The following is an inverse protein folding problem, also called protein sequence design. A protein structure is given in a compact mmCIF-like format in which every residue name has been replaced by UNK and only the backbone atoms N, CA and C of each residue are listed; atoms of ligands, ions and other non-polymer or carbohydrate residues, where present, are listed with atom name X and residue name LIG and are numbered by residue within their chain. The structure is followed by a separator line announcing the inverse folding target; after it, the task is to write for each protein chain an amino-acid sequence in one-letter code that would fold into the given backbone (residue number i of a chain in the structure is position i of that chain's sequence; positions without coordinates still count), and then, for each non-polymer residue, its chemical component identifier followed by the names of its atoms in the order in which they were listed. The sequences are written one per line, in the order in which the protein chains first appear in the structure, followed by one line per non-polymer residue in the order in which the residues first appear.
data_IF_607486718765
#
_entry.id   IF_607486718765
#
_cell.length_a   1.000
_cell.length_b   1.000
_cell.length_c   1.000
_cell.angle_alpha   90.00
_cell.angle_beta   90.00
_cell.angle_gamma   90.00
#
_symmetry.space_group_name_H-M   'P 1'
#
loop_
_entity.id
_entity.type
_entity.pdbx_description
1 polymer ?
#
# COMPACT_ATOMS: atom_id res chain seq x y z
N UNK A 1 -16.84 -7.30 10.88
CA UNK A 1 -14.63 -6.02 10.64
C UNK A 1 -14.68 -5.47 11.78
N UNK A 2 -15.53 -5.34 13.14
CA UNK A 2 -15.38 -4.68 14.20
C UNK A 2 -13.96 -5.27 14.47
N UNK A 3 -13.36 -6.43 15.11
CA UNK A 3 -12.42 -7.06 15.95
C UNK A 3 -10.81 -6.99 15.59
N UNK A 4 -11.08 -7.14 13.41
CA UNK A 4 -9.52 -7.17 12.80
C UNK A 4 -9.40 -5.65 12.75
N UNK A 5 -10.22 -4.87 12.97
CA UNK A 5 -10.18 -3.25 12.81
C UNK A 5 -9.70 -2.41 13.91
N UNK A 6 -10.09 -2.61 14.85
CA UNK A 6 -10.08 -2.72 16.79
C UNK A 6 -8.88 -3.52 17.21
N UNK A 7 -8.50 -4.87 16.35
CA UNK A 7 -7.15 -5.09 16.84
C UNK A 7 -6.08 -4.14 16.05
N UNK A 8 -6.86 -3.88 14.40
CA UNK A 8 -5.31 -2.63 13.99
C UNK A 8 -4.89 -1.75 15.43
N UNK A 9 -6.32 -0.89 15.40
CA UNK A 9 -6.42 0.24 16.53
C UNK A 9 -5.73 -0.34 18.10
N UNK A 10 -6.44 -1.00 18.21
CA UNK A 10 -5.55 -1.91 19.74
C UNK A 10 -3.91 -2.56 19.80
N UNK A 11 -3.40 -2.85 18.41
CA UNK A 11 -2.41 -2.90 18.00
C UNK A 11 -1.69 -1.62 18.16
N UNK A 12 -2.16 -0.86 17.71
CA UNK A 12 -1.08 0.78 17.54
C UNK A 12 -1.14 1.39 19.30
N UNK A 13 -2.50 0.43 20.04
CA UNK A 13 -2.31 1.36 21.51
C UNK A 13 -1.63 0.07 22.45
N UNK A 14 -1.61 -1.06 22.27
CA UNK A 14 -1.41 -2.06 23.19
C UNK A 14 -0.04 -2.28 23.83
N UNK A 15 0.74 -1.67 22.51
CA UNK A 15 2.12 -1.79 22.78
C UNK A 15 2.66 -0.58 23.64
N UNK A 16 1.97 0.04 24.54
CA UNK A 16 1.94 0.55 25.70
C UNK A 16 3.09 1.50 26.06
N UNK A 17 4.10 1.23 25.84
CA UNK A 17 4.82 2.33 25.13
C UNK A 17 4.32 2.80 23.73
N UNK A 18 3.93 4.28 23.91
CA UNK A 18 3.84 4.75 22.96
C UNK A 18 4.82 4.35 21.48
N UNK A 19 4.21 4.07 20.70
CA UNK A 19 4.84 3.63 19.54
C UNK A 19 5.31 5.27 19.02
N UNK A 20 5.66 6.37 20.29
CA UNK A 20 5.89 7.70 19.49
C UNK A 20 6.80 8.10 20.25
N UNK A 21 8.03 7.26 20.42
CA UNK A 21 9.59 7.97 21.01
C UNK A 21 10.20 8.80 19.87
N UNK A 22 9.76 8.95 18.33
CA UNK A 22 10.04 9.56 17.27
C UNK A 22 9.47 10.37 16.50
N UNK A 23 9.34 11.55 15.70
CA UNK A 23 8.63 12.36 15.63
C UNK A 23 8.04 11.48 13.88
N UNK A 24 8.65 10.64 13.51
CA UNK A 24 8.42 9.74 12.73
C UNK A 24 7.17 8.71 12.64
N UNK A 25 6.48 8.86 13.78
CA UNK A 25 5.84 7.35 14.08
C UNK A 25 4.30 7.86 14.23
N UNK A 26 3.82 9.41 14.60
CA UNK A 26 2.98 9.99 14.66
C UNK A 26 2.01 10.02 13.25
N UNK A 27 2.96 10.28 11.83
CA UNK A 27 2.53 10.56 10.41
C UNK A 27 2.17 8.92 10.26
N UNK A 28 2.85 7.77 10.51
CA UNK A 28 2.28 6.64 10.13
C UNK A 28 0.81 6.15 10.55
N UNK A 29 1.50 6.30 12.01
CA UNK A 29 -0.42 6.23 12.34
C UNK A 29 -1.57 6.88 11.93
N UNK A 30 -1.11 8.01 11.74
CA UNK A 30 -1.81 8.99 10.69
C UNK A 30 -2.54 8.67 9.29
N UNK A 31 -1.59 7.83 9.02
CA UNK A 31 -1.42 7.63 7.28
C UNK A 31 -2.60 6.07 7.80
N UNK A 32 -1.98 5.17 8.71
CA UNK A 32 -2.51 3.69 8.92
C UNK A 32 -4.51 4.58 9.02
N UNK A 33 -4.98 5.12 9.88
CA UNK A 33 -5.84 5.65 10.18
C UNK A 33 -6.70 5.98 9.29
N UNK A 34 -6.18 6.93 8.56
CA UNK A 34 -7.01 7.12 7.02
C UNK A 34 -7.43 6.22 6.09
N UNK A 35 -6.03 5.57 5.80
CA UNK A 35 -6.38 4.81 4.84
C UNK A 35 -7.48 3.63 5.65
N UNK A 36 -7.60 3.21 6.64
CA UNK A 36 -8.31 2.36 7.77
C UNK A 36 -9.98 2.65 7.00
N UNK A 37 -10.26 3.99 7.74
CA UNK A 37 -11.25 5.03 7.32
C UNK A 37 -11.72 4.93 5.86
N UNK A 38 -10.89 5.65 5.24
CA UNK A 38 -11.50 5.88 3.50
C UNK A 38 -11.64 4.14 3.25
N UNK A 39 -10.94 2.96 3.19
CA UNK A 39 -11.70 1.90 3.22
C UNK A 39 -13.04 1.23 3.71
N UNK A 40 -13.33 2.03 4.87
CA UNK A 40 -14.25 1.35 5.69
C UNK A 40 -15.43 2.51 5.20
N UNK A 41 -15.39 3.62 4.98
CA UNK A 41 -16.50 4.39 3.96
C UNK A 41 -16.20 3.90 2.68
N UNK A 42 -16.12 3.48 2.29
CA UNK A 42 -16.59 3.10 0.43
C UNK A 42 -16.93 1.61 0.48
N UNK A 43 -16.38 1.24 1.88
CA UNK A 43 -17.25 -0.87 1.75
C UNK A 43 -18.23 -1.09 1.43
N UNK A 44 -19.11 -1.80 0.67
CA UNK A 44 -20.62 -2.21 0.20
C UNK A 44 -20.46 -3.65 0.34
N UNK A 45 -21.67 -3.86 1.12
CA UNK A 45 -22.91 -3.18 0.89
C UNK A 45 -23.06 -2.05 2.56
N UNK A 46 -22.22 -2.67 3.60
CA UNK A 46 -22.02 -2.12 4.75
C UNK A 46 -20.70 -0.89 4.49
N UNK A 47 -20.89 0.31 4.72
CA UNK A 47 -20.28 1.22 5.10
C UNK A 47 -19.99 1.16 6.68
N UNK A 48 -18.17 1.82 6.91
CA UNK A 48 -18.17 1.65 8.43
C UNK A 48 -17.35 2.90 8.77
N UNK A 49 -18.30 3.71 10.38
CA UNK A 49 -17.04 4.94 10.26
C UNK A 49 -16.46 4.48 11.43
N UNK A 50 -15.08 5.89 11.69
CA UNK A 50 -14.62 5.78 12.32
C UNK A 50 -15.25 5.44 14.02
N UNK A 51 -16.15 5.49 14.12
CA UNK A 51 -16.71 5.34 15.98
C UNK A 51 -17.14 3.64 15.46
N UNK A 52 -17.58 3.34 14.43
CA UNK A 52 -17.87 1.38 14.28
C UNK A 52 -16.45 0.63 14.24
N UNK A 53 -15.57 1.34 14.14
CA UNK A 53 -14.00 0.96 14.00
C UNK A 53 -13.19 0.69 15.22
N UNK A 54 -13.02 2.15 16.17
CA UNK A 54 -12.59 2.44 17.54
C UNK A 54 -13.45 2.60 18.61
N UNK A 55 -14.89 2.29 18.51
CA UNK A 55 -15.51 2.05 19.94
C UNK A 55 -15.56 3.05 20.74
N UNK A 56 -15.07 2.87 21.68
CA UNK A 56 -14.68 3.79 23.01
C UNK A 56 -13.56 4.44 23.03
N UNK A 57 -12.50 3.86 22.12
CA UNK A 57 -10.84 4.71 22.17
C UNK A 57 -11.13 5.96 20.71
N UNK A 58 -12.23 6.19 20.25
CA UNK A 58 -12.73 6.68 19.13
C UNK A 58 -12.15 8.95 19.68
N UNK A 59 -12.94 8.79 20.69
CA UNK A 59 -12.40 10.00 21.50
C UNK A 59 -10.99 10.93 21.60
N UNK A 60 -10.09 9.94 22.43
CA UNK A 60 -8.95 9.81 22.69
C UNK A 60 -8.11 9.86 20.74
N UNK A 61 -8.42 8.63 20.16
CA UNK A 61 -7.66 8.61 18.85
C UNK A 61 -8.12 10.25 17.78
N UNK A 62 -9.00 10.71 17.91
CA UNK A 62 -9.57 11.82 17.41
C UNK A 62 -8.61 13.11 17.95
N UNK A 63 -8.36 13.20 19.12
CA UNK A 63 -7.82 14.00 19.93
C UNK A 63 -6.00 14.44 19.65
N UNK A 64 -5.79 12.96 19.01
CA UNK A 64 -4.09 12.96 18.95
C UNK A 64 -4.00 12.61 17.32
N UNK A 65 -5.02 12.21 16.56
CA UNK A 65 -5.01 12.23 14.99
C UNK A 65 -6.09 12.71 14.67
N UNK A 66 -6.45 14.25 14.54
CA UNK A 66 -7.95 14.74 14.09
C UNK A 66 -7.61 14.89 12.67
N UNK A 67 -6.55 14.23 11.93
CA UNK A 67 -6.60 14.66 10.52
C UNK A 67 -7.40 13.67 9.44
N UNK A 68 -7.25 12.35 10.26
CA UNK A 68 -7.36 10.99 9.41
C UNK A 68 -8.93 11.10 9.74
N UNK A 69 -9.63 12.08 10.89
CA UNK A 69 -11.45 11.97 10.98
C UNK A 69 -11.79 13.00 10.45
N UNK A 70 -11.41 13.85 10.15
CA UNK A 70 -11.52 15.12 9.12
C UNK A 70 -11.66 14.79 7.33
N UNK A 71 -10.69 14.05 7.26
CA UNK A 71 -10.00 13.75 5.88
C UNK A 71 -10.22 12.72 5.09
N UNK A 72 -11.27 11.52 5.50
CA UNK A 72 -11.27 10.29 5.20
C UNK A 72 -12.38 9.91 3.99
N UNK A 73 -13.11 11.23 4.45
CA UNK A 73 -14.47 11.07 3.20
C UNK A 73 -14.25 11.91 1.80
N UNK A 74 -13.00 12.82 1.87
CA UNK A 74 -12.97 13.73 0.66
C UNK A 74 -11.58 13.50 -0.05
N UNK A 75 -10.41 13.13 0.98
CA UNK A 75 -9.47 12.83 0.48
C UNK A 75 -8.25 11.25 0.10
N UNK A 76 -8.33 11.25 -0.85
CA UNK A 76 -7.73 9.47 -0.90
C UNK A 76 -6.11 9.19 -0.58
N UNK A 77 -6.48 8.26 0.06
CA UNK A 77 -4.92 7.01 0.78
C UNK A 77 -3.86 7.04 -0.29
N UNK A 78 -3.02 7.81 -0.30
CA UNK A 78 -1.59 6.77 -1.16
C UNK A 78 -1.34 5.57 -0.67
N UNK A 79 -1.48 5.00 0.26
CA UNK A 79 -1.47 3.58 0.47
C UNK A 79 -2.19 2.98 0.86
N UNK A 80 -2.43 1.42 1.43
CA UNK A 80 -3.05 0.61 1.72
C UNK A 80 -2.61 0.70 3.37
N UNK A 81 -3.69 0.18 4.50
CA UNK A 81 -3.44 0.00 5.46
C UNK A 81 -2.19 -0.40 6.18
N UNK A 82 -2.04 -1.87 5.77
CA UNK A 82 -0.68 -2.49 6.19
C UNK A 82 0.58 -2.27 4.71
N UNK A 83 0.54 -1.68 3.87
CA UNK A 83 1.74 -0.63 3.35
C UNK A 83 2.15 0.11 4.23
N UNK A 84 1.13 0.98 5.02
CA UNK A 84 1.95 1.96 5.90
C UNK A 84 2.74 1.43 7.21
N UNK A 85 1.47 0.13 7.58
CA UNK A 85 2.42 -0.55 8.52
C UNK A 85 4.15 -1.44 8.64
N UNK A 86 3.93 -1.65 7.19
CA UNK A 86 5.54 -1.76 6.49
C UNK A 86 6.31 -0.94 6.64
N UNK A 87 5.88 0.32 6.47
CA UNK A 87 6.74 1.25 6.69
C UNK A 87 7.13 2.24 7.60
N UNK A 88 6.54 1.92 8.69
CA UNK A 88 6.33 1.97 9.96
C UNK A 88 7.42 0.92 10.83
N UNK A 89 7.50 -0.30 10.32
CA UNK A 89 8.20 -1.04 10.61
C UNK A 89 9.70 -1.22 10.09
N UNK A 90 9.76 -0.93 8.94
CA UNK A 90 10.88 -0.32 8.35
C UNK A 90 11.18 0.48 8.94
N UNK A 91 11.04 0.96 9.20
CA UNK A 91 11.59 2.53 10.19
C UNK A 91 11.75 2.37 11.20
N UNK A 92 11.64 1.45 11.98
CA UNK A 92 11.78 1.01 13.29
C UNK A 92 12.95 0.24 13.28
N UNK A 93 13.04 -1.21 12.61
CA UNK A 93 14.21 -2.07 12.46
C UNK A 93 15.26 -1.98 11.60
N UNK A 94 15.24 -0.75 11.09
CA UNK A 94 16.24 -0.30 9.51
C UNK A 94 15.94 -1.38 8.53
N UNK A 95 16.17 -0.75 7.37
CA UNK A 95 16.10 -1.69 6.45
C UNK A 95 16.86 -3.26 5.93
N UNK A 96 17.96 -2.89 6.31
CA UNK A 96 18.55 -4.53 6.06
C UNK A 96 18.44 -5.56 7.11
N UNK A 97 17.32 -5.41 7.84
CA UNK A 97 16.80 -6.62 9.08
C UNK A 97 15.36 -7.28 8.29
N UNK A 98 16.13 -7.65 7.13
CA UNK A 98 14.80 -8.60 6.52
C UNK A 98 14.17 -9.29 7.12
N UNK A 99 15.28 -10.73 8.12
CA UNK A 99 14.03 -11.63 9.01
C UNK A 99 13.62 -10.96 10.26
N UNK A 100 13.95 -10.18 10.78
CA UNK A 100 13.07 -9.37 11.80
C UNK A 100 11.71 -8.36 11.33
N UNK A 101 12.27 -7.93 10.05
CA UNK A 101 10.84 -7.44 9.50
C UNK A 101 9.65 -8.12 9.01
N UNK A 102 10.33 -9.30 8.40
CA UNK A 102 9.68 -10.25 7.84
C UNK A 102 8.67 -10.98 9.14
N UNK A 103 9.39 -11.41 10.36
CA UNK A 103 8.33 -12.63 11.87
C UNK A 103 7.98 -11.20 12.57
N UNK A 104 8.55 -9.68 12.37
CA UNK A 104 7.22 -8.56 13.26
C UNK A 104 6.06 -8.21 11.67
N UNK A 105 6.02 -8.26 11.04
CA UNK A 105 4.87 -8.47 10.06
C UNK A 105 3.84 -9.79 10.15
N UNK A 106 4.84 -11.05 10.30
CA UNK A 106 3.75 -12.29 10.29
C UNK A 106 2.93 -12.00 11.67
N UNK A 107 3.74 -11.46 12.68
CA UNK A 107 3.40 -11.03 14.21
C UNK A 107 2.23 -10.00 14.29
N UNK A 108 2.15 -9.39 13.08
CA UNK A 108 1.38 -8.48 13.33
C UNK A 108 -0.03 -8.46 12.88
N UNK A 109 0.66 -9.05 11.37
CA UNK A 109 -0.32 -9.78 10.66
C UNK A 109 -1.30 -11.36 11.20
N UNK A 110 -0.71 -11.82 12.11
CA UNK A 110 -1.27 -13.10 12.99
C UNK A 110 -2.38 -12.56 13.84
N UNK A 111 -1.99 -11.10 14.97
CA UNK A 111 -2.63 -10.59 15.45
C UNK A 111 -4.03 -10.09 15.35
N UNK A 112 -3.65 -9.34 13.76
CA UNK A 112 -5.03 -8.58 12.96
C UNK A 112 -5.64 -9.96 12.06
N UNK A 113 -5.46 -11.12 12.66
CA UNK A 113 -6.41 -12.31 11.40
C UNK A 113 -7.34 -12.58 12.20
N UNK A 114 -8.50 -12.65 12.02
CA UNK A 114 -9.61 -13.12 12.87
C UNK A 114 -10.13 -14.31 11.72
N UNK A 115 -10.54 -15.70 12.12
CA UNK A 115 -10.86 -16.46 11.58
C UNK A 115 -12.15 -16.62 11.10
N UNK A 116 -12.73 -15.58 11.35
CA UNK A 116 -14.39 -15.47 10.66
C UNK A 116 -14.99 -14.15 10.08
N UNK A 117 -14.10 -13.36 10.28
CA UNK A 117 -13.50 -11.85 9.78
C UNK A 117 -13.44 -12.02 8.33
N UNK A 118 -14.57 -11.64 7.10
CA UNK A 118 -14.73 -11.83 5.79
C UNK A 118 -13.38 -10.63 5.34
N UNK A 119 -13.16 -9.78 6.70
CA UNK A 119 -12.74 -8.79 6.11
C UNK A 119 -11.20 -8.43 6.39
N UNK A 120 -10.37 -8.44 5.71
CA UNK A 120 -8.86 -8.52 6.09
C UNK A 120 -7.88 -7.45 5.22
N UNK A 121 -7.73 -6.68 6.24
CA UNK A 121 -6.79 -5.21 5.68
C UNK A 121 -5.38 -5.62 5.86
N UNK A 122 -5.07 -6.89 6.18
CA UNK A 122 -3.86 -7.96 6.46
C UNK A 122 -3.65 -7.79 4.63
N UNK A 123 -1.97 -8.06 4.07
CA UNK A 123 -1.45 -8.44 3.21
C UNK A 123 -1.23 -9.45 3.05
N UNK A 124 -1.26 -10.58 2.27
CA UNK A 124 -1.14 -11.98 1.79
C UNK A 124 0.65 -12.19 1.75
N UNK A 125 1.08 -11.47 0.67
CA UNK A 125 2.04 -11.16 0.04
C UNK A 125 3.11 -10.17 0.55
N UNK A 126 4.19 -10.15 0.92
CA UNK A 126 5.67 -8.93 1.11
C UNK A 126 6.42 -9.66 0.32
N UNK A 127 6.99 -8.71 -0.57
CA UNK A 127 7.80 -8.64 -1.52
C UNK A 127 9.10 -8.08 -0.97
N UNK A 128 10.78 -8.45 -1.06
CA UNK A 128 11.56 -7.89 -0.74
C UNK A 128 12.50 -7.86 -2.08
N UNK A 129 12.87 -6.31 -2.50
CA UNK A 129 13.94 -6.01 -3.35
C UNK A 129 14.55 -5.64 -3.44
N UNK A 130 15.46 -5.82 -3.60
CA UNK A 130 16.95 -5.47 -3.26
C UNK A 130 18.18 -5.70 -4.92
N UNK A 131 19.09 -4.89 -4.76
CA UNK A 131 20.14 -4.82 -5.62
C UNK A 131 21.45 -5.99 -4.99
N UNK A 132 21.60 -6.90 -5.71
CA UNK A 132 23.03 -8.16 -5.30
C UNK A 132 24.35 -7.24 -4.54
N UNK A 133 24.48 -6.00 -4.96
CA UNK A 133 25.78 -5.60 -4.59
C UNK A 133 25.48 -4.83 -3.62
N UNK A 134 24.80 -4.49 -3.10
CA UNK A 134 24.09 -3.35 -1.83
C UNK A 134 23.48 -3.96 -1.19
N UNK A 135 23.46 -3.88 0.17
CA UNK A 135 22.96 -4.09 2.15
C UNK A 135 21.55 -3.81 1.39
N UNK A 136 21.40 -2.78 0.82
CA UNK A 136 19.84 -2.29 1.40
C UNK A 136 19.16 -2.76 0.76
N UNK A 137 17.56 -3.22 1.35
CA UNK A 137 16.51 -4.06 1.07
C UNK A 137 15.39 -3.16 0.99
N UNK A 138 14.72 -2.71 -0.28
CA UNK A 138 13.39 -2.53 -0.30
C UNK A 138 12.15 -3.43 -0.11
N UNK A 139 10.87 -2.68 0.78
CA UNK A 139 10.16 -3.38 1.13
C UNK A 139 8.82 -3.38 0.21
N UNK A 140 8.09 -4.54 -0.12
CA UNK A 140 6.49 -3.80 -0.63
C UNK A 140 5.56 -5.28 0.15
N UNK A 141 3.81 -4.60 -0.13
CA UNK A 141 3.15 -5.71 0.63
C UNK A 141 2.17 -5.54 -0.51
N UNK A 142 1.24 -6.51 -0.93
CA UNK A 142 0.07 -6.80 -1.90
C UNK A 142 -1.15 -6.02 -1.45
N UNK A 143 -1.88 -5.85 -2.49
CA UNK A 143 -2.69 -4.70 -1.83
C UNK A 143 -3.56 -5.10 -0.74
N UNK A 144 -3.90 -4.71 0.32
CA UNK A 144 -4.36 -5.14 1.90
C UNK A 144 -6.12 -4.27 1.95
N UNK A 145 -6.70 -4.34 0.74
CA UNK A 145 -8.30 -3.93 0.86
C UNK A 145 -8.91 -5.36 0.10
N UNK A 146 -10.34 -5.34 0.44
CA UNK A 146 -11.46 -6.15 -0.07
C UNK A 146 -12.04 -5.22 -0.99
N UNK A 147 -12.31 -6.35 -1.61
CA UNK A 147 -13.02 -5.95 -2.98
C UNK A 147 -12.19 -5.63 -4.55
N UNK A 148 -12.35 -5.85 -5.50
CA UNK A 148 -12.47 -5.64 -6.68
C UNK A 148 -12.18 -4.21 -6.70
N UNK A 149 -13.15 -3.26 -6.56
CA UNK A 149 -12.71 -1.92 -6.84
C UNK A 149 -12.45 -0.92 -6.12
N UNK A 150 -12.23 -1.66 -4.78
CA UNK A 150 -11.15 -1.14 -3.83
C UNK A 150 -9.80 -1.57 -4.05
N UNK A 151 -10.05 -2.40 -4.45
CA UNK A 151 -8.24 -2.86 -5.18
C UNK A 151 -7.73 -2.41 -5.97
N UNK A 152 -8.81 -1.98 -7.88
CA UNK A 152 -8.77 -1.47 -8.83
C UNK A 152 -8.62 0.25 -8.28
N UNK A 153 -9.17 0.59 -6.98
CA UNK A 153 -8.93 2.20 -6.77
C UNK A 153 -7.25 2.15 -5.99
N UNK A 154 -7.42 1.41 -5.17
CA UNK A 154 -5.44 1.50 -4.72
C UNK A 154 -4.82 1.29 -5.72
N UNK A 155 -4.61 0.50 -6.65
CA UNK A 155 -3.64 0.61 -8.02
C UNK A 155 -4.07 1.90 -8.24
N UNK A 156 -4.54 2.44 -9.16
CA UNK A 156 -4.82 3.60 -9.81
C UNK A 156 -4.38 4.15 -9.39
N UNK A 157 -4.97 4.40 -7.94
CA UNK A 157 -4.16 6.14 -6.93
C UNK A 157 -2.12 5.36 -6.81
N UNK A 158 -2.17 4.55 -6.70
CA UNK A 158 -0.60 4.25 -6.84
C UNK A 158 0.45 4.35 -7.80
N UNK A 159 -0.38 3.91 -9.08
CA UNK A 159 0.30 4.61 -9.93
C UNK A 159 0.64 5.68 -10.65
N UNK A 160 -0.80 6.85 -10.14
CA UNK A 160 -0.84 8.11 -9.88
C UNK A 160 0.09 8.76 -9.25
N UNK A 161 -0.08 8.62 -7.78
CA UNK A 161 1.24 9.55 -6.76
C UNK A 161 1.92 8.97 -5.98
N UNK A 162 2.00 7.50 -6.02
CA UNK A 162 2.64 6.56 -5.18
C UNK A 162 4.21 5.90 -5.48
N UNK A 163 3.62 5.31 -6.93
CA UNK A 163 4.64 4.15 -7.28
C UNK A 163 5.40 5.51 -8.29
N UNK A 164 7.00 4.63 -8.74
CA UNK A 164 7.76 4.87 -9.45
C UNK A 164 7.23 5.26 -10.64
N UNK A 165 7.45 6.19 -11.74
CA UNK A 165 7.20 5.94 -12.83
C UNK A 165 7.44 4.49 -13.90
N UNK A 166 8.70 4.01 -13.95
CA UNK A 166 8.68 3.07 -14.09
C UNK A 166 7.94 1.68 -14.04
N UNK A 167 7.43 1.41 -12.88
CA UNK A 167 6.87 0.46 -12.28
C UNK A 167 5.52 1.05 -12.71
N UNK A 168 4.90 2.40 -12.20
CA UNK A 168 3.73 2.56 -12.82
C UNK A 168 3.37 2.55 -14.11
N UNK A 169 3.95 2.64 -14.97
CA UNK A 169 3.90 2.66 -16.82
C UNK A 169 3.92 0.77 -16.87
N UNK A 170 4.82 0.15 -16.16
CA UNK A 170 4.38 -1.07 -16.82
C UNK A 170 3.37 -1.23 -16.32
N UNK A 171 2.59 -1.32 -14.86
CA UNK A 171 1.17 -1.80 -14.53
C UNK A 171 0.18 -0.91 -15.47
N UNK A 172 0.42 0.50 -16.02
CA UNK A 172 -0.67 1.04 -16.98
C UNK A 172 -0.80 0.66 -18.12
N UNK A 173 0.56 -0.61 -18.28
CA UNK A 173 0.49 -1.34 -19.76
C UNK A 173 -0.60 -1.57 -19.79
N UNK A 174 -1.61 -2.43 -18.93
CA UNK A 174 -2.54 -3.09 -19.33
C UNK A 174 -3.63 -2.41 -19.01
N UNK A 175 -4.87 -2.38 -19.94
CA UNK A 175 -5.53 -1.71 -19.24
C UNK A 175 -6.65 -2.37 -18.13
N UNK A 176 -7.42 -2.29 -17.02
CA UNK A 176 -8.27 -2.66 -16.28
C UNK A 176 -9.38 -3.54 -16.19
N UNK A 177 -9.55 -2.86 -17.02
CA UNK A 177 -11.28 -3.69 -17.73
C UNK A 177 -10.92 -4.35 -18.49
N UNK A 178 -10.67 -4.29 -19.77
CA UNK A 178 -10.23 -5.25 -20.35
C UNK A 178 -9.54 -6.26 -20.74
N UNK A 179 -8.43 -5.81 -19.34
CA UNK A 179 -6.99 -6.29 -19.15
C UNK A 179 -5.96 -6.88 -20.69
N UNK A 180 -6.78 -6.01 -21.50
CA UNK A 180 -5.51 -6.41 -22.19
C UNK A 180 -4.94 -5.01 -22.56
N UNK A 181 -3.44 -5.77 -23.39
CA UNK A 181 -2.61 -4.49 -23.16
C UNK A 181 -2.79 -3.32 -24.67
N UNK A 182 -2.49 -2.21 -23.66
CA UNK A 182 -2.51 -0.96 -24.54
C UNK A 182 -1.30 -0.62 -25.64
N UNK A 183 -2.06 -0.71 -27.41
CA UNK A 183 -1.77 -0.86 -28.22
C UNK A 183 -0.74 0.61 -28.26
N UNK A 184 -0.40 1.44 -27.72
CA UNK A 184 0.63 2.48 -28.03
C UNK A 184 1.11 2.32 -27.10
N UNK A 185 1.25 1.79 -25.52
CA UNK A 185 1.65 1.81 -24.33
C UNK A 185 1.82 1.09 -23.97
N UNK A 186 3.16 0.36 -24.09
CA UNK A 186 4.03 -0.68 -23.45
C UNK A 186 5.10 -0.37 -22.79
N UNK A 187 5.33 -0.73 -21.40
CA UNK A 187 6.15 -0.39 -20.40
C UNK A 187 6.96 -1.25 -19.51
N UNK A 188 6.05 -2.74 -20.45
CA UNK A 188 7.05 -3.82 -19.42
C UNK A 188 8.65 -3.97 -19.57
N UNK A 189 8.84 -4.72 -18.61
CA UNK A 189 10.04 -5.01 -18.26
C UNK A 189 10.94 -6.22 -18.06
N UNK A 190 11.77 -6.23 -18.20
CA UNK A 190 12.71 -7.34 -17.58
C UNK A 190 13.89 -7.02 -16.18
N UNK A 191 13.50 -7.90 -15.14
CA UNK A 191 14.34 -7.21 -14.55
C UNK A 191 15.14 -7.93 -14.65
N UNK A 192 16.80 -6.58 -14.20
CA UNK A 192 17.62 -7.28 -14.39
C UNK A 192 18.25 -8.23 -13.73
N UNK A 193 19.43 -9.26 -13.41
CA UNK A 193 19.85 -10.51 -13.06
C UNK A 193 20.60 -9.73 -11.58
N UNK A 194 20.94 -8.88 -12.06
CA UNK A 194 21.68 -7.86 -10.67
C UNK A 194 20.77 -7.38 -9.86
N UNK A 195 19.53 -7.35 -9.58
CA UNK A 195 18.56 -7.75 -9.11
C UNK A 195 18.15 -8.79 -7.99
N UNK A 196 17.73 -8.57 -6.88
CA UNK A 196 16.46 -9.66 -6.38
C UNK A 196 15.36 -9.25 -6.11
N UNK A 197 14.24 -9.90 -6.33
CA UNK A 197 12.25 -9.35 -6.17
C UNK A 197 12.31 -11.11 -5.68
N UNK A 198 11.95 -10.97 -3.96
CA UNK A 198 11.60 -12.14 -3.77
C UNK A 198 10.24 -11.92 -3.10
N UNK A 199 9.07 -12.79 -3.36
CA UNK A 199 7.70 -12.61 -2.93
C UNK A 199 7.77 -13.42 -1.36
N UNK A 200 7.30 -13.42 -0.35
CA UNK A 200 6.84 -14.66 0.79
C UNK A 200 5.52 -14.19 1.31
N UNK A 201 5.05 -15.58 1.70
CA UNK A 201 3.46 -15.57 2.23
C UNK A 201 3.62 -14.31 3.94
N UNK A 202 2.71 -13.75 4.18
CA UNK A 202 2.92 -13.10 4.87
C UNK A 202 2.73 -13.81 6.82
N UNK A 203 1.71 -14.77 6.17
CA UNK A 203 1.27 -16.13 7.32
C UNK A 203 2.42 -16.61 7.73
N UNK A 204 2.53 -17.59 6.72
CA UNK A 204 3.49 -18.66 7.00
C UNK A 204 5.19 -18.19 6.57
N UNK A 205 5.47 -17.24 6.35
CA UNK A 205 7.06 -16.76 6.23
C UNK A 205 7.78 -17.60 5.03
N UNK A 206 6.97 -18.55 4.32
CA UNK A 206 7.20 -19.36 3.10
C UNK A 206 7.87 -18.68 1.69
N UNK A 207 8.97 -18.84 1.24
CA UNK A 207 8.69 -18.09 -0.34
C UNK A 207 7.74 -18.53 -1.15
N UNK A 208 7.61 -17.59 -2.06
CA UNK A 208 6.64 -17.14 -3.00
C UNK A 208 7.20 -17.30 -4.43
N UNK A 209 6.98 -17.59 -5.38
CA UNK A 209 7.33 -17.43 -6.46
C UNK A 209 6.06 -16.45 -7.18
N UNK A 210 6.86 -15.23 -8.19
CA UNK A 210 5.80 -14.27 -8.65
C UNK A 210 4.65 -15.39 -9.79
N UNK A 211 3.78 -14.61 -9.58
CA UNK A 211 2.08 -14.64 -10.58
C UNK A 211 2.70 -14.45 -11.66
N UNK A 212 1.52 -14.78 -12.41
CA UNK A 212 1.78 -14.39 -14.46
C UNK A 212 2.00 -12.99 -14.66
N UNK A 213 1.14 -12.43 -13.72
CA UNK A 213 0.95 -11.17 -13.65
C UNK A 213 2.14 -10.15 -13.41
N UNK A 214 2.53 -10.87 -12.63
CA UNK A 214 4.26 -10.14 -12.08
C UNK A 214 5.36 -10.41 -13.14
N UNK A 215 5.19 -11.80 -13.84
CA UNK A 215 6.12 -12.12 -14.86
C UNK A 215 6.32 -11.53 -16.06
N UNK A 216 4.54 -11.04 -16.35
CA UNK A 216 4.43 -10.19 -17.88
C UNK A 216 4.71 -8.54 -17.12
N UNK A 217 4.61 -7.87 -16.24
CA UNK A 217 4.93 -7.04 -15.97
C UNK A 217 6.65 -6.53 -15.94
N UNK A 218 7.12 -7.79 -15.28
CA UNK A 218 8.49 -7.11 -14.40
C UNK A 218 9.15 -8.16 -15.42
N UNK A 219 9.02 -9.51 -16.12
CA UNK A 219 9.70 -10.32 -16.50
C UNK A 219 10.33 -11.28 -15.06
N UNK A 220 9.50 -11.40 -14.12
CA UNK A 220 10.28 -12.14 -13.19
C UNK A 220 9.73 -13.75 -13.03
N UNK A 221 10.58 -14.71 -12.90
CA UNK A 221 10.86 -15.82 -12.93
C UNK A 221 9.36 -16.84 -12.33
N UNK A 222 8.66 -17.07 -12.89
CA UNK A 222 7.13 -17.63 -12.24
C UNK A 222 7.55 -19.32 -12.67
N UNK A 223 6.83 -20.27 -11.93
CA UNK A 223 6.67 -21.62 -12.15
C UNK A 223 5.80 -21.31 -13.37
N UNK A 224 6.24 -22.50 -14.37
CA UNK A 224 5.37 -23.26 -15.83
C UNK A 224 4.11 -23.31 -15.13
N UNK A 225 3.55 -24.37 -14.90
CA UNK A 225 2.30 -24.40 -14.09
C UNK A 225 1.44 -23.21 -14.18
N UNK A 226 1.85 -22.01 -13.78
CA UNK A 226 1.41 -20.65 -13.39
C UNK A 226 0.46 -20.48 -14.44
N UNK A 227 -1.03 -20.23 -14.63
CA UNK A 227 -2.23 -20.07 -15.38
C UNK A 227 -2.70 -18.53 -14.88
N UNK A 228 -2.41 -18.42 -13.84
CA UNK A 228 -3.57 -17.60 -12.94
C UNK A 228 -3.14 -16.08 -13.06
N UNK A 229 -3.83 -15.21 -13.66
CA UNK A 229 -3.24 -14.21 -13.99
C UNK A 229 -4.12 -13.11 -12.76
N UNK A 230 -3.45 -12.79 -11.66
CA UNK A 230 -4.22 -11.87 -11.17
C UNK A 230 -4.49 -10.66 -11.84
N UNK A 231 -5.07 -9.44 -11.06
CA UNK A 231 -5.28 -8.10 -11.85
C UNK A 231 -3.59 -7.14 -11.74
N UNK A 232 -3.53 -6.83 -12.19
CA UNK A 232 -1.90 -6.12 -12.51
C UNK A 232 -1.90 -5.50 -11.47
N UNK A 233 -0.86 -5.00 -11.10
CA UNK A 233 -0.41 -4.16 -10.02
C UNK A 233 -0.65 -4.65 -8.29
N UNK A 234 -1.78 -5.73 -8.25
CA UNK A 234 -2.34 -5.91 -6.86
C UNK A 234 -1.61 -6.53 -5.80
N UNK A 235 -0.35 -6.78 -6.37
CA UNK A 235 1.22 -7.62 -5.94
C UNK A 235 2.11 -6.67 -5.44
N UNK A 236 2.58 -8.00 -4.29
CA UNK A 236 3.32 -6.85 -3.80
C UNK A 236 4.72 -6.67 -4.31
N UNK A 237 5.32 -6.85 -5.60
CA UNK A 237 6.27 -6.97 -6.37
C UNK A 237 6.60 -5.55 -6.67
N UNK A 238 5.56 -5.08 -6.91
CA UNK A 238 5.11 -3.59 -7.81
C UNK A 238 5.46 -2.23 -6.37
N UNK A 239 5.08 -2.79 -5.46
CA UNK A 239 5.50 -1.71 -4.58
C UNK A 239 6.92 -1.92 -4.08
N UNK A 240 7.30 -2.83 -3.93
CA UNK A 240 9.22 -3.47 -3.47
C UNK A 240 9.95 -2.86 -4.88
N UNK A 241 9.36 -2.92 -5.33
CA UNK A 241 10.03 -2.58 -7.28
C UNK A 241 10.16 -1.00 -6.95
N UNK A 242 8.85 -0.66 -6.69
CA UNK A 242 8.76 1.04 -7.15
C UNK A 242 9.75 1.28 -6.11
N UNK A 243 9.83 0.95 -5.12
CA UNK A 243 10.60 1.84 -3.53
C UNK A 243 12.51 1.14 -4.11
N UNK A 244 12.85 0.50 -4.54
CA UNK A 244 13.65 0.23 -5.06
C UNK A 244 14.51 0.80 -6.22
N UNK A 245 13.37 1.35 -7.10
CA UNK A 245 13.34 2.29 -8.14
C UNK A 245 13.83 3.86 -7.78
N UNK A 246 13.10 4.57 -6.78
CA UNK A 246 13.31 5.06 -6.15
C UNK A 246 14.61 5.98 -5.60
N UNK A 247 15.29 4.39 -4.85
CA UNK A 247 16.72 4.28 -3.95
C UNK A 247 17.85 4.37 -4.61
N UNK A 248 17.85 3.34 -5.71
CA UNK A 248 18.92 2.56 -6.35
C UNK A 248 19.10 3.23 -7.57
N UNK A 249 17.91 4.56 -7.89
CA UNK A 249 18.03 4.72 -9.54
C UNK A 249 17.62 3.31 -10.47
N UNK A 250 16.49 3.39 -11.34
CA UNK A 250 16.52 2.53 -12.54
C UNK A 250 16.20 3.06 -13.42
N UNK A 251 17.05 2.75 -14.52
CA UNK A 251 16.88 3.55 -15.65
C UNK A 251 15.80 2.45 -16.52
N UNK A 252 14.78 2.53 -16.23
CA UNK A 252 14.01 1.83 -16.87
C UNK A 252 13.87 2.68 -18.25
N UNK A 253 14.58 2.49 -19.10
CA UNK A 253 14.96 3.72 -20.50
C UNK A 253 14.24 2.94 -21.23
N UNK A 254 12.84 2.77 -21.45
CA UNK A 254 12.17 3.11 -22.72
C UNK A 254 11.61 4.41 -22.59
N UNK A 255 12.35 5.35 -23.65
CA UNK A 255 11.59 6.50 -23.75
C UNK A 255 10.44 6.48 -23.91
N UNK A 256 9.72 6.90 -22.89
CA UNK A 256 8.14 7.01 -23.03
C UNK A 256 7.65 8.73 -23.30
N UNK A 257 7.13 8.36 -24.96
CA UNK A 257 6.57 9.55 -25.44
C UNK A 257 6.08 10.34 -24.15
N UNK A 258 6.42 11.74 -23.92
CA UNK A 258 5.69 12.30 -22.60
C UNK A 258 4.43 12.65 -22.90
N UNK A 259 4.01 13.19 -23.91
CA UNK A 259 2.38 12.84 -24.48
C UNK A 259 2.01 11.67 -24.34
N UNK A 260 2.37 10.66 -25.02
CA UNK A 260 1.45 9.30 -25.25
C UNK A 260 1.40 8.76 -23.25
N UNK A 261 2.10 9.07 -22.39
CA UNK A 261 2.50 8.94 -20.99
C UNK A 261 0.85 9.98 -20.27
N UNK A 262 1.30 11.24 -20.36
CA UNK A 262 -0.25 12.14 -20.12
C UNK A 262 -1.62 11.47 -20.75
N UNK A 263 -1.25 10.92 -21.59
CA UNK A 263 -2.58 10.83 -22.24
C UNK A 263 -3.07 9.37 -21.58
N UNK A 264 -2.39 8.37 -21.45
CA UNK A 264 -2.49 6.94 -20.48
C UNK A 264 -3.25 7.70 -18.99
N UNK A 265 -1.92 8.57 -18.14
CA UNK A 265 -2.69 9.17 -16.99
C UNK A 265 -3.68 9.32 -17.07
N UNK A 266 -4.41 10.17 -17.93
CA UNK A 266 -5.39 10.92 -18.04
C UNK A 266 -6.85 9.86 -17.81
N UNK A 267 -6.29 8.79 -18.70
CA UNK A 267 -7.41 7.47 -19.03
C UNK A 267 -7.66 7.17 -17.37
N UNK A 268 -6.59 6.77 -16.88
CA UNK A 268 -6.45 6.34 -15.46
C UNK A 268 -7.26 7.16 -14.24
N UNK A 269 -6.86 8.55 -14.30
CA UNK A 269 -7.70 9.11 -13.68
C UNK A 269 -9.17 9.37 -13.94
N UNK A 270 -9.53 9.25 -15.15
CA UNK A 270 -11.12 9.24 -15.44
C UNK A 270 -11.70 7.92 -14.96
N UNK A 271 -10.97 6.92 -15.14
CA UNK A 271 -11.32 5.63 -15.17
C UNK A 271 -11.52 5.68 -12.78
N UNK A 272 -10.64 6.03 -12.42
CA UNK A 272 -10.50 6.18 -11.07
C UNK A 272 -11.42 7.17 -10.27
N UNK A 273 -11.71 8.38 -10.91
CA UNK A 273 -12.64 9.13 -11.07
C UNK A 273 -14.23 8.66 -11.23
N UNK A 274 -13.87 7.57 -12.35
CA UNK A 274 -15.76 7.10 -12.36
C UNK A 274 -16.03 5.99 -11.33
N UNK A 275 -14.81 5.07 -11.01
CA UNK A 275 -14.92 4.43 -9.76
C UNK A 275 -15.66 5.38 -8.65
N UNK A 276 -14.79 6.44 -7.76
CA UNK A 276 -15.27 7.06 -7.10
C UNK A 276 -16.86 7.22 -6.87
N UNK A 277 -17.20 7.82 -8.12
CA UNK A 277 -18.61 8.65 -8.51
C UNK A 277 -19.29 7.32 -8.15
N UNK A 278 -19.27 6.08 -8.82
CA UNK A 278 -20.08 4.73 -8.64
C UNK A 278 -20.04 4.66 -7.23
N UNK A 279 -19.31 4.79 -5.96
CA UNK A 279 -19.40 4.50 -4.74
C UNK A 279 -20.17 5.64 -4.14
N UNK A 280 -20.87 6.89 -4.48
CA UNK A 280 -20.77 7.87 -3.84
C UNK A 280 -19.57 8.12 -2.99
N UNK A 281 -18.26 8.28 -3.26
CA UNK A 281 -17.23 8.88 -2.72
C UNK A 281 -16.96 10.34 -3.77
N UNK A 282 -16.86 11.44 -2.70
CA UNK A 282 -16.59 13.16 -3.64
C UNK A 282 -15.53 13.23 -2.95
N UNK A 283 -14.53 13.26 -4.01
CA UNK A 283 -12.86 13.42 -4.22
C UNK A 283 -12.51 14.49 -3.65
N UNK A 284 -11.92 15.48 -3.49
CA UNK A 284 -11.49 17.07 -3.67
C UNK A 284 -10.42 17.04 -4.59
N UNK A 285 -9.89 16.07 -5.18
CA UNK A 285 -8.77 16.17 -5.96
C UNK A 285 -7.45 15.55 -5.38
N UNK A 286 -7.32 15.60 -4.02
CA UNK A 286 -6.33 15.81 -2.91
C UNK A 286 -5.88 14.38 -2.78
N UNK A 287 -4.70 13.97 -2.01
CA UNK A 287 -4.07 12.59 -1.46
C UNK A 287 -4.36 13.50 -0.28
N UNK A 288 -4.56 12.59 0.84
CA UNK A 288 -4.54 12.74 2.81
C UNK A 288 -2.75 12.75 2.72
N UNK A 289 -2.44 14.02 3.41
CA UNK A 289 -1.16 14.25 3.73
C UNK A 289 -1.23 14.45 5.52
N UNK A 290 -0.44 13.39 6.41
CA UNK A 290 -0.68 13.95 7.52
C UNK A 290 0.45 14.74 7.59
N UNK A 291 0.07 15.73 8.89
CA UNK A 291 0.83 17.18 9.40
C UNK A 291 1.64 16.48 10.15
N UNK A 292 3.16 16.55 10.11
CA UNK A 292 4.59 16.35 10.82
C UNK A 292 3.84 16.99 12.04
N UNK A 293 3.53 16.24 13.57
CA UNK A 293 3.28 17.26 15.06
C UNK A 293 4.62 17.97 15.25
N UNK A 294 4.32 19.28 15.11
CA UNK A 294 5.47 19.78 15.67
C UNK A 294 5.01 20.24 17.09
N UNK A 295 5.28 19.04 17.91
CA UNK A 295 4.93 19.55 19.37
C UNK A 295 5.26 20.65 19.68
N UNK A 296 4.81 21.58 19.97
CA UNK A 296 4.96 22.91 20.98
C UNK A 296 5.60 22.91 22.07
N UNK A 297 6.13 22.75 22.33
CA UNK A 297 6.94 22.24 23.57
C UNK A 297 6.53 23.30 24.68
N UNK A 298 5.40 23.09 25.38
CA UNK A 298 5.23 23.52 26.47
C UNK A 298 5.18 22.90 27.79
N UNK A 299 5.84 22.71 28.37
CA UNK A 299 6.58 22.29 29.60
C UNK A 299 7.99 22.67 30.51
N UNK A 300 8.36 23.86 30.42
CA UNK A 300 9.31 24.31 30.71
C UNK A 300 8.93 26.02 31.16
N UNK A 301 7.94 25.95 32.07
CA UNK A 301 7.77 27.20 32.76
C UNK A 301 6.18 26.72 33.54
N UNK A 302 7.09 26.22 34.73
CA UNK A 302 6.77 26.57 36.18
C UNK A 302 7.95 26.46 37.12
#
# INVERSE_FOLDING_TARGET
MDRAIQKLGLCIQRDNHFICSSHSKPVFVSKILHSIFFLGFIHKPQQFTPNDILGEFMPEMEGIFPGPFVNYTSKLPKRTPFSSVLDMVVSLLGPDREINILERLKKIAKYMSEPKSTYQFTSSTICVSRRNDVERSYYGVSMSCKGKQEGQIMVAVSCLSTWHSGVSNAVMTYDPISKMKRVNFDHTFNLPKNFRCQAFNVKSGAKMYPCKSCHNLFGLETRETETQIWPYGNCAEAESLSKLFDGEGFDASRVVDHKVRRQVEELVNADLQTKLESIGYEWDGDYYIPLAFALTDHHLRS
#
